data_IF_301921322762
#
_entry.id   IF_301921322762
#
_cell.length_a   1.000
_cell.length_b   1.000
_cell.length_c   1.000
_cell.angle_alpha   90.00
_cell.angle_beta   90.00
_cell.angle_gamma   90.00
#
_symmetry.space_group_name_H-M   'P 1'
#
loop_
_entity.id
_entity.type
_entity.pdbx_description
1 polymer ?
#
# COMPACT_ATOMS: atom_id res chain seq x y z
N UNK A 1 17.47 3.96 -11.58
CA UNK A 1 18.35 2.60 -11.98
C UNK A 1 19.40 3.22 -13.03
N UNK A 2 20.48 2.64 -12.42
CA UNK A 2 21.99 2.02 -12.92
C UNK A 2 22.03 0.85 -13.17
N UNK A 3 22.72 0.55 -14.19
CA UNK A 3 23.73 -0.96 -14.53
C UNK A 3 24.32 -1.06 -13.34
N UNK A 4 24.35 -2.74 -12.98
CA UNK A 4 24.76 -3.17 -12.07
C UNK A 4 26.30 -2.58 -11.47
N UNK A 5 27.12 -2.28 -12.43
CA UNK A 5 28.48 -1.27 -12.56
C UNK A 5 28.59 -0.26 -13.18
N UNK A 6 27.14 0.47 -13.22
CA UNK A 6 27.68 2.11 -14.18
C UNK A 6 28.48 2.53 -12.78
N UNK A 7 29.58 3.52 -13.56
CA UNK A 7 30.04 4.70 -12.93
C UNK A 7 29.60 6.01 -13.20
N UNK A 8 28.70 6.58 -12.85
CA UNK A 8 28.55 8.32 -12.77
C UNK A 8 29.26 8.94 -11.38
N UNK A 9 30.50 9.68 -11.40
CA UNK A 9 31.42 10.64 -10.52
C UNK A 9 29.86 11.62 -10.17
N UNK A 10 30.52 12.25 -9.43
CA UNK A 10 31.59 11.64 -7.93
C UNK A 10 31.55 12.82 -6.58
N UNK A 11 32.35 12.35 -5.62
CA UNK A 11 33.85 13.12 -5.23
C UNK A 11 33.04 14.43 -4.41
N UNK A 12 32.42 14.85 -3.64
CA UNK A 12 32.40 15.91 -3.04
C UNK A 12 33.83 15.72 -1.99
N UNK A 13 34.18 16.70 -2.05
CA UNK A 13 35.15 17.06 -0.54
C UNK A 13 34.66 15.99 0.71
N UNK A 14 35.52 15.42 1.75
CA UNK A 14 34.61 14.55 2.59
C UNK A 14 34.27 15.71 3.51
N UNK A 15 34.92 16.94 3.64
CA UNK A 15 34.53 18.28 4.46
C UNK A 15 33.15 18.82 3.94
N UNK A 16 32.43 18.47 2.62
CA UNK A 16 31.44 19.10 2.38
C UNK A 16 30.19 17.45 2.31
N UNK A 17 30.32 16.49 2.75
CA UNK A 17 29.57 15.45 2.93
C UNK A 17 29.13 15.29 4.15
N UNK A 18 27.53 15.24 4.00
CA UNK A 18 27.12 15.29 5.06
C UNK A 18 27.12 14.13 6.02
N UNK A 19 27.16 14.07 7.00
CA UNK A 19 27.58 13.23 8.23
C UNK A 19 26.37 11.65 8.30
N UNK A 20 25.74 11.75 7.24
CA UNK A 20 24.47 10.44 7.12
C UNK A 20 24.97 9.94 6.17
N UNK A 21 26.18 10.27 5.79
CA UNK A 21 26.75 9.37 4.26
C UNK A 21 28.58 8.76 4.78
N UNK A 22 27.38 7.48 4.88
CA UNK A 22 28.59 6.06 5.13
C UNK A 22 29.47 5.53 3.65
N UNK A 23 28.60 5.18 2.85
CA UNK A 23 29.11 5.15 1.58
C UNK A 23 28.70 5.94 0.20
N UNK A 24 29.54 6.68 -0.88
CA UNK A 24 29.40 6.31 -2.22
C UNK A 24 29.14 5.50 -3.02
N UNK A 25 28.14 5.01 -3.47
CA UNK A 25 27.77 4.18 -4.77
C UNK A 25 28.91 4.07 -6.13
N UNK A 26 29.63 4.89 -6.25
CA UNK A 26 29.85 5.25 -7.23
C UNK A 26 31.50 4.95 -7.63
N UNK A 27 32.81 3.92 -7.51
CA UNK A 27 33.52 3.61 -7.26
C UNK A 27 34.36 3.02 -8.29
N UNK A 28 33.41 2.63 -9.43
CA UNK A 28 34.33 1.96 -11.27
C UNK A 28 34.88 3.48 -11.82
N UNK A 29 36.56 3.07 -11.73
CA UNK A 29 36.70 4.67 -13.00
C UNK A 29 36.01 4.19 -14.24
N UNK A 30 35.38 5.54 -14.70
CA UNK A 30 34.85 5.48 -16.20
C UNK A 30 35.61 4.60 -17.03
N UNK A 31 36.86 4.46 -17.04
CA UNK A 31 37.40 3.99 -17.74
C UNK A 31 37.16 1.71 -17.78
N UNK A 32 37.37 1.52 -16.87
CA UNK A 32 36.43 0.28 -16.20
C UNK A 32 35.57 -0.13 -16.40
N UNK A 33 34.77 0.47 -16.85
CA UNK A 33 33.27 0.48 -16.98
C UNK A 33 32.35 0.46 -18.77
N UNK A 34 33.63 1.31 -19.17
CA UNK A 34 33.59 0.99 -21.18
C UNK A 34 34.42 -0.57 -21.09
N UNK A 35 35.11 -0.91 -20.48
CA UNK A 35 35.85 -2.48 -20.51
C UNK A 35 34.95 -2.83 -21.08
N UNK A 36 33.91 -2.77 -19.92
CA UNK A 36 33.21 -4.46 -19.89
C UNK A 36 32.08 -3.57 -19.11
N UNK A 37 30.88 -2.88 -19.81
CA UNK A 37 29.51 -2.43 -19.63
C UNK A 37 28.68 -3.30 -19.16
N UNK A 38 28.19 -3.43 -18.14
CA UNK A 38 26.91 -4.38 -17.76
C UNK A 38 25.81 -3.62 -18.18
N UNK A 39 24.87 -4.12 -18.95
CA UNK A 39 23.54 -4.12 -19.48
C UNK A 39 22.58 -3.87 -18.59
N UNK A 40 22.20 -5.11 -17.30
CA UNK A 40 21.13 -5.20 -16.45
C UNK A 40 21.57 -4.20 -15.51
N UNK A 41 20.24 -3.45 -15.48
CA UNK A 41 19.66 -2.72 -14.36
C UNK A 41 19.93 -3.16 -13.12
N UNK A 42 20.14 -2.74 -12.23
CA UNK A 42 19.83 -3.03 -10.77
C UNK A 42 18.15 -2.93 -10.82
N UNK A 43 17.86 -4.05 -9.57
CA UNK A 43 16.10 -3.93 -9.81
C UNK A 43 15.63 -4.69 -8.37
N UNK A 44 14.59 -3.77 -8.16
CA UNK A 44 14.13 -3.86 -6.60
C UNK A 44 13.44 -5.59 -6.70
N UNK A 45 12.84 -5.75 -5.62
CA UNK A 45 11.72 -7.08 -5.51
C UNK A 45 10.76 -6.63 -5.87
N UNK A 46 10.32 -6.47 -7.96
CA UNK A 46 9.19 -6.05 -7.86
C UNK A 46 8.29 -6.97 -8.36
N UNK A 47 6.61 -6.58 -8.36
CA UNK A 47 5.52 -8.11 -8.94
C UNK A 47 5.82 -8.72 -9.45
N UNK A 48 5.58 -10.16 -9.30
CA UNK A 48 5.79 -11.09 -10.25
C UNK A 48 5.76 -10.69 -11.72
N UNK A 49 6.45 -11.14 -13.15
CA UNK A 49 6.68 -11.15 -13.99
C UNK A 49 7.10 -9.79 -14.99
N UNK A 50 7.56 -8.82 -13.88
CA UNK A 50 7.75 -7.46 -14.47
C UNK A 50 9.37 -7.19 -15.19
N UNK A 51 10.36 -8.32 -14.46
CA UNK A 51 11.77 -8.32 -14.31
C UNK A 51 12.27 -10.22 -14.08
N UNK A 52 13.43 -10.75 -15.17
CA UNK A 52 14.05 -11.63 -14.91
C UNK A 52 14.33 -12.21 -13.62
N UNK A 53 14.03 -13.15 -12.52
CA UNK A 53 14.31 -13.14 -11.30
C UNK A 53 15.41 -13.23 -10.95
N UNK A 54 16.79 -13.10 -11.95
CA UNK A 54 18.38 -13.40 -11.52
C UNK A 54 19.06 -12.24 -11.37
N UNK A 55 18.04 -10.64 -11.23
CA UNK A 55 18.84 -9.27 -10.77
C UNK A 55 17.59 -9.04 -9.70
N UNK A 56 16.33 -9.74 -9.43
CA UNK A 56 15.40 -9.06 -8.03
C UNK A 56 16.46 -9.14 -6.88
N UNK A 57 16.44 -7.83 -6.41
CA UNK A 57 16.85 -7.39 -4.87
C UNK A 57 18.54 -7.08 -5.49
N UNK A 58 18.83 -6.56 -6.35
CA UNK A 58 20.24 -6.05 -6.42
C UNK A 58 20.52 -4.50 -6.55
N UNK A 59 19.04 -3.88 -6.19
CA UNK A 59 19.16 -2.38 -5.93
C UNK A 59 19.70 -2.11 -4.26
N UNK A 60 20.82 -1.48 -4.72
CA UNK A 60 21.13 -0.70 -2.95
C UNK A 60 19.72 -0.11 -1.86
N UNK A 61 20.13 -0.18 -1.06
CA UNK A 61 19.05 0.34 -0.14
C UNK A 61 19.28 1.25 0.55
N UNK A 62 18.99 2.30 1.39
CA UNK A 62 18.90 3.30 1.97
C UNK A 62 20.08 3.63 2.89
N UNK A 63 20.13 1.93 3.88
CA UNK A 63 21.29 1.77 4.58
C UNK A 63 22.27 1.31 4.15
N UNK A 64 22.64 0.77 2.54
CA UNK A 64 24.07 1.05 2.24
C UNK A 64 24.64 2.16 2.00
N UNK A 65 23.88 3.45 1.71
CA UNK A 65 24.76 4.49 1.94
C UNK A 65 24.36 4.97 3.09
N UNK A 66 23.45 5.17 4.00
CA UNK A 66 23.02 6.13 5.05
C UNK A 66 23.39 5.80 6.35
N UNK A 67 23.87 6.39 6.99
CA UNK A 67 23.31 5.88 8.91
C UNK A 67 22.68 6.47 9.38
N UNK A 68 21.57 5.80 9.65
CA UNK A 68 20.48 5.83 10.50
C UNK A 68 20.48 6.19 12.31
N UNK A 69 22.07 5.91 12.52
CA UNK A 69 21.74 6.04 13.75
C UNK A 69 22.62 7.17 14.42
N UNK A 70 23.24 7.88 13.51
CA UNK A 70 24.13 9.16 13.48
C UNK A 70 22.98 10.45 13.81
N UNK A 71 21.69 10.27 12.83
CA UNK A 71 20.56 10.95 12.74
C UNK A 71 19.57 11.24 13.26
N UNK A 72 18.85 10.57 13.22
CA UNK A 72 17.69 9.53 14.10
C UNK A 72 17.27 9.88 15.64
N UNK A 73 18.41 10.51 16.59
CA UNK A 73 18.12 10.73 17.75
C UNK A 73 16.98 11.07 18.29
N UNK A 74 16.27 11.53 17.13
CA UNK A 74 14.59 12.58 17.77
C UNK A 74 13.88 11.24 18.11
N UNK A 75 13.67 9.87 17.32
CA UNK A 75 13.12 9.06 17.49
C UNK A 75 12.64 8.26 18.41
N UNK A 76 12.10 7.86 19.36
CA UNK A 76 12.36 6.70 20.29
C UNK A 76 12.55 5.78 20.18
N UNK A 77 13.29 4.58 20.79
CA UNK A 77 13.89 3.54 20.08
C UNK A 77 13.60 3.79 19.08
N UNK A 78 15.16 3.98 18.26
CA UNK A 78 15.45 4.40 16.79
C UNK A 78 15.66 2.97 16.27
N UNK A 79 16.30 1.96 17.05
CA UNK A 79 16.84 0.68 16.37
C UNK A 79 15.65 0.22 16.40
N UNK A 80 14.23 -0.15 17.26
CA UNK A 80 13.07 -0.66 17.30
C UNK A 80 12.09 -0.40 16.04
N UNK A 81 12.14 1.41 15.47
CA UNK A 81 11.80 1.43 14.46
C UNK A 81 12.41 0.94 12.93
N UNK A 82 13.30 1.41 12.69
CA UNK A 82 14.83 0.51 11.96
C UNK A 82 14.80 -0.72 11.71
N UNK A 83 13.81 -1.78 12.43
CA UNK A 83 14.04 -3.05 12.58
C UNK A 83 12.59 -3.67 12.40
N UNK A 84 11.58 -2.62 12.55
CA UNK A 84 9.93 -2.64 11.68
C UNK A 84 10.01 -2.10 10.63
N UNK A 85 10.59 -0.94 10.11
CA UNK A 85 10.20 -0.12 9.16
C UNK A 85 10.77 0.12 7.93
N UNK A 86 10.73 0.12 6.77
CA UNK A 86 12.08 0.51 6.11
C UNK A 86 12.15 1.99 5.94
N UNK A 87 12.98 2.72 5.24
CA UNK A 87 13.02 3.90 5.31
C UNK A 87 12.33 4.76 5.00
N UNK A 88 11.38 4.26 3.52
CA UNK A 88 10.50 4.69 2.73
C UNK A 88 8.81 4.68 3.71
N UNK A 89 8.82 4.25 4.56
CA UNK A 89 7.68 4.30 5.28
C UNK A 89 7.67 6.11 6.12
N UNK A 90 8.74 6.22 6.25
CA UNK A 90 8.61 8.12 7.46
C UNK A 90 9.13 8.67 6.08
N UNK A 91 9.89 8.02 4.77
CA UNK A 91 10.74 8.90 4.16
C UNK A 91 9.72 9.45 2.46
N UNK A 92 8.41 8.33 2.70
CA UNK A 92 7.67 8.57 1.42
C UNK A 92 5.99 8.74 2.51
N UNK A 93 6.13 9.53 2.54
CA UNK A 93 4.98 9.93 3.77
C UNK A 93 3.78 10.20 2.75
N UNK A 94 3.79 10.82 1.33
CA UNK A 94 3.41 11.28 0.39
C UNK A 94 3.82 11.28 -0.51
N UNK A 95 2.81 10.36 -1.50
CA UNK A 95 2.89 10.37 -2.83
C UNK A 95 2.29 11.65 -3.75
N UNK A 96 3.37 12.88 -4.33
CA UNK A 96 2.95 13.73 -4.98
C UNK A 96 2.52 13.83 -6.54
N UNK A 97 2.56 12.91 -6.83
CA UNK A 97 2.52 12.59 -8.47
C UNK A 97 0.92 11.67 -8.28
N UNK A 98 0.01 11.93 -9.85
CA UNK A 98 -0.92 11.06 -10.22
C UNK A 98 -0.36 9.45 -10.41
N UNK A 99 -0.79 8.81 -9.72
CA UNK A 99 -0.28 7.41 -10.08
C UNK A 99 -1.73 6.29 -10.07
N UNK A 100 -1.98 5.36 -11.37
CA UNK A 100 -2.59 3.95 -11.37
C UNK A 100 -3.49 3.72 -9.94
N UNK A 101 -4.94 3.81 -10.03
CA UNK A 101 -5.81 3.27 -9.09
C UNK A 101 -6.32 2.15 -9.72
N UNK A 102 -6.76 2.42 -11.13
CA UNK A 102 -7.52 1.37 -11.48
C UNK A 102 -7.23 1.09 -12.87
N UNK A 103 -7.36 0.23 -13.62
CA UNK A 103 -7.31 -0.64 -15.17
C UNK A 103 -8.71 -1.07 -15.07
N UNK A 104 -9.67 -1.03 -15.71
CA UNK A 104 -10.94 -1.78 -16.36
C UNK A 104 -11.07 -2.09 -17.33
N UNK A 105 -10.57 -3.51 -17.86
CA UNK A 105 -10.65 -3.98 -19.23
C UNK A 105 -12.27 -4.88 -19.07
N UNK A 106 -13.04 -4.74 -18.22
CA UNK A 106 -14.42 -5.46 -18.70
C UNK A 106 -15.00 -4.78 -19.49
N UNK A 107 -14.70 -3.10 -19.85
CA UNK A 107 -15.26 -2.36 -20.72
C UNK A 107 -14.33 -2.19 -21.84
N UNK A 108 -14.33 -1.68 -23.13
CA UNK A 108 -13.44 -1.20 -23.34
C UNK A 108 -13.49 0.53 -24.23
N UNK A 109 -13.39 1.30 -24.36
CA UNK A 109 -13.17 2.81 -24.58
C UNK A 109 -12.99 2.86 -26.26
N UNK A 110 -13.50 4.39 -26.87
CA UNK A 110 -13.71 3.83 -28.33
C UNK A 110 -12.15 3.62 -28.72
N UNK A 111 -10.50 4.14 -28.27
CA UNK A 111 -9.47 3.73 -28.34
C UNK A 111 -8.79 2.68 -28.37
N UNK A 112 -10.19 1.63 -27.89
CA UNK A 112 -9.74 0.32 -27.85
C UNK A 112 -8.69 -0.30 -26.73
N UNK A 113 -8.62 0.80 -25.92
CA UNK A 113 -8.08 0.47 -24.78
C UNK A 113 -9.29 -0.08 -23.30
N UNK A 114 -8.80 -0.70 -22.31
CA UNK A 114 -8.92 -0.13 -20.52
C UNK A 114 -9.46 1.15 -20.62
N UNK A 115 -10.60 1.05 -19.60
CA UNK A 115 -10.74 2.57 -18.59
C UNK A 115 -9.91 2.66 -17.40
N UNK A 116 -8.96 3.74 -17.57
CA UNK A 116 -7.89 4.22 -16.56
C UNK A 116 -8.45 5.44 -15.68
N UNK A 117 -8.20 4.79 -14.41
CA UNK A 117 -8.69 5.50 -13.29
C UNK A 117 -7.35 5.82 -12.32
N UNK A 118 -7.13 7.10 -12.40
CA UNK A 118 -5.52 7.62 -11.47
C UNK A 118 -5.67 8.24 -9.80
N UNK A 119 -5.48 8.08 -9.01
CA UNK A 119 -5.47 8.39 -7.82
C UNK A 119 -4.37 9.57 -7.75
N UNK A 120 -5.02 10.56 -6.64
CA UNK A 120 -4.64 12.05 -6.52
C UNK A 120 -4.75 12.65 -7.66
N UNK A 121 -5.74 12.86 -8.33
CA UNK A 121 -6.02 13.73 -9.17
C UNK A 121 -7.41 14.13 -9.17
N UNK A 122 -8.17 14.96 -9.39
CA UNK A 122 -9.22 15.70 -9.87
C UNK A 122 -9.45 16.51 -11.06
N UNK A 123 -10.25 15.60 -11.92
CA UNK A 123 -10.04 15.92 -13.93
C UNK A 123 -9.57 14.65 -14.67
N UNK A 124 -9.58 14.99 -15.43
CA UNK A 124 -8.60 14.12 -16.65
C UNK A 124 -6.97 13.93 -16.85
N UNK A 125 -6.49 13.10 -16.67
CA UNK A 125 -5.16 13.29 -16.54
C UNK A 125 -4.14 13.98 -17.39
N UNK A 126 -4.66 13.87 -18.68
CA UNK A 126 -4.59 14.84 -20.12
C UNK A 126 -4.83 16.51 -20.32
N UNK A 127 -5.87 16.51 -18.84
CA UNK A 127 -6.46 18.39 -18.79
C UNK A 127 -5.81 18.93 -18.48
N UNK A 128 -4.87 20.05 -18.74
CA UNK A 128 -4.10 21.07 -18.38
C UNK A 128 -4.56 21.65 -16.79
N UNK A 129 -6.02 21.72 -17.00
CA UNK A 129 -6.62 22.23 -16.01
C UNK A 129 -7.15 21.32 -14.49
N UNK A 130 -6.23 19.79 -14.62
CA UNK A 130 -6.68 19.04 -13.62
C UNK A 130 -5.64 19.28 -12.46
N UNK A 131 -6.44 19.43 -11.49
CA UNK A 131 -5.92 18.98 -10.00
C UNK A 131 -4.98 17.75 -9.71
N UNK A 132 -3.35 17.90 -9.40
CA UNK A 132 -3.56 17.32 -8.69
C UNK A 132 -3.16 17.08 -7.19
N UNK A 133 -3.46 16.04 -6.26
CA UNK A 133 -3.19 16.57 -5.04
C UNK A 133 -2.43 15.78 -4.31
N UNK A 134 -2.42 14.61 -5.16
CA UNK A 134 -1.27 13.49 -4.47
C UNK A 134 -2.11 12.74 -3.85
N UNK A 135 -1.43 11.80 -3.11
CA UNK A 135 -2.34 10.11 -1.74
C UNK A 135 -1.00 10.29 -1.13
N UNK A 136 -1.85 9.53 0.36
CA UNK A 136 -0.70 8.87 0.89
C UNK A 136 -0.99 7.24 0.82
N UNK A 137 0.44 6.90 0.70
CA UNK A 137 0.31 5.14 0.22
C UNK A 137 0.08 3.95 1.39
N UNK A 138 -0.67 2.93 0.98
CA UNK A 138 -0.81 1.76 1.65
C UNK A 138 0.60 1.26 2.46
N UNK A 139 0.64 1.07 3.99
CA UNK A 139 2.01 0.27 4.50
C UNK A 139 1.38 -0.62 4.32
N UNK A 140 1.92 -1.75 3.89
CA UNK A 140 2.09 -3.16 3.93
C UNK A 140 3.50 -4.10 4.39
N UNK A 141 2.78 -5.37 4.63
CA UNK A 141 4.23 -6.20 5.62
C UNK A 141 5.15 -6.35 3.95
N UNK A 142 6.51 -6.48 4.51
CA UNK A 142 7.21 -6.76 3.37
C UNK A 142 8.39 -7.69 3.52
N UNK A 143 8.79 -8.59 3.09
CA UNK A 143 9.88 -9.43 3.76
C UNK A 143 11.13 -9.07 3.48
N UNK A 144 12.26 -9.03 3.89
CA UNK A 144 13.80 -8.37 3.36
C UNK A 144 14.30 -9.79 3.24
N UNK A 145 15.63 -9.32 2.68
CA UNK A 145 16.56 -10.30 2.45
C UNK A 145 16.70 -11.52 3.49
N UNK A 146 17.05 -10.81 4.57
CA UNK A 146 17.14 -11.81 6.10
C UNK A 146 15.89 -12.71 6.60
N UNK A 147 15.34 -12.42 5.50
CA UNK A 147 13.95 -13.20 5.91
C UNK A 147 12.79 -12.36 7.83
N UNK A 148 13.71 -11.50 7.63
CA UNK A 148 12.51 -10.44 8.97
C UNK A 148 11.63 -9.80 7.95
N UNK A 149 10.71 -9.41 8.37
CA UNK A 149 9.29 -8.56 7.80
C UNK A 149 9.56 -7.37 8.08
N UNK A 150 9.05 -6.30 7.31
CA UNK A 150 9.18 -4.74 7.76
C UNK A 150 8.13 -4.02 7.04
N UNK A 151 7.78 -3.35 7.45
CA UNK A 151 6.37 -2.42 6.80
C UNK A 151 6.71 -1.34 5.70
N UNK A 152 6.49 -1.21 4.83
CA UNK A 152 6.67 -0.20 3.51
C UNK A 152 5.59 0.14 2.79
N UNK A 153 5.93 1.54 2.31
CA UNK A 153 4.54 1.89 1.64
C UNK A 153 4.62 1.27 0.15
N UNK A 154 3.40 1.38 -0.23
CA UNK A 154 2.41 0.58 -1.48
C UNK A 154 1.92 1.68 -2.00
N UNK A 155 1.56 1.57 -3.42
CA UNK A 155 0.88 1.85 -4.10
C UNK A 155 -0.04 0.36 -4.70
N UNK A 156 -1.47 0.14 -3.99
CA UNK A 156 -2.50 -0.90 -4.38
C UNK A 156 -3.07 -0.86 -6.08
N UNK A 157 -2.71 -1.17 -7.23
CA UNK A 157 -3.53 -1.20 -8.22
C UNK A 157 -4.26 -2.49 -8.88
N UNK A 158 -5.85 -1.91 -8.61
CA UNK A 158 -6.63 -2.88 -9.04
C UNK A 158 -6.86 -3.20 -10.39
N UNK A 159 -6.92 -4.31 -11.33
CA UNK A 159 -7.51 -4.46 -12.07
C UNK A 159 -8.86 -5.76 -12.45
N UNK A 160 -9.14 -5.26 -13.46
CA UNK A 160 -10.34 -6.05 -13.88
C UNK A 160 -10.58 -6.79 -15.05
N UNK A 161 -10.88 -7.64 -14.97
CA UNK A 161 -11.23 -8.38 -16.32
C UNK A 161 -11.54 -9.19 -16.64
N UNK A 162 -11.86 -9.49 -18.23
CA UNK A 162 -12.36 -11.37 -18.18
C UNK A 162 -11.62 -12.48 -18.35
N UNK A 163 -11.82 -13.43 -17.50
CA UNK A 163 -11.55 -14.42 -18.30
C UNK A 163 -12.51 -15.42 -18.93
N UNK A 164 -11.93 -16.45 -19.47
CA UNK A 164 -12.24 -18.05 -19.94
C UNK A 164 -11.91 -18.96 -19.40
N UNK A 165 -12.89 -20.06 -19.80
CA UNK A 165 -12.61 -21.89 -19.51
C UNK A 165 -12.26 -21.79 -18.03
N UNK A 166 -11.50 -23.11 -18.26
CA UNK A 166 -11.13 -23.97 -16.95
C UNK A 166 -9.59 -24.40 -17.13
N UNK A 167 -8.60 -24.56 -16.84
CA UNK A 167 -8.03 -23.03 -16.20
C UNK A 167 -8.31 -22.01 -16.46
N UNK A 168 -8.99 -20.40 -15.42
CA UNK A 168 -8.75 -19.22 -15.91
C UNK A 168 -7.62 -19.14 -16.93
N UNK A 169 -8.16 -18.23 -18.05
CA UNK A 169 -7.07 -17.61 -19.08
C UNK A 169 -7.34 -16.36 -19.12
N UNK A 170 -7.06 -15.27 -19.20
CA UNK A 170 -7.49 -13.65 -19.61
C UNK A 170 -8.01 -13.77 -20.82
N UNK A 171 -8.83 -13.27 -21.45
CA UNK A 171 -10.04 -13.23 -23.02
C UNK A 171 -9.23 -11.96 -23.23
N UNK A 172 -8.88 -12.64 -24.51
CA UNK A 172 -7.88 -12.02 -25.80
C UNK A 172 -8.51 -10.55 -26.04
N UNK A 173 -7.42 -10.33 -26.30
CA UNK A 173 -8.19 -8.15 -26.82
C UNK A 173 -8.70 -8.42 -27.92
N UNK A 174 -8.23 -9.17 -29.11
CA UNK A 174 -9.30 -9.22 -30.49
C UNK A 174 -10.46 -9.88 -29.76
N UNK A 175 -11.09 -10.77 -29.04
CA UNK A 175 -12.34 -11.53 -28.40
C UNK A 175 -12.87 -9.75 -28.25
N UNK A 176 -12.52 -9.22 -27.12
CA UNK A 176 -12.96 -8.01 -26.47
C UNK A 176 -13.55 -7.35 -27.43
N UNK A 177 -12.45 -6.87 -28.93
CA UNK A 177 -12.60 -5.80 -29.51
C UNK A 177 -13.85 -6.11 -30.22
N UNK A 178 -14.09 -7.56 -30.50
CA UNK A 178 -15.33 -8.28 -31.52
C UNK A 178 -15.95 -8.33 -30.78
N UNK A 179 -16.65 -8.37 -29.32
CA UNK A 179 -17.68 -8.59 -28.57
C UNK A 179 -18.14 -6.56 -28.17
N UNK A 180 -17.10 -5.99 -28.71
CA UNK A 180 -17.80 -4.83 -28.19
C UNK A 180 -17.65 -3.93 -29.65
N UNK A 181 -17.51 -4.16 -30.66
CA UNK A 181 -17.08 -3.27 -31.83
C UNK A 181 -17.79 -3.85 -33.22
N UNK A 182 -18.30 -3.20 -34.13
CA UNK A 182 -18.83 -3.51 -35.33
C UNK A 182 -18.74 -2.22 -35.99
N UNK A 183 -17.68 -2.07 -37.52
CA UNK A 183 -17.48 -1.55 -38.30
C UNK A 183 -17.07 -0.09 -37.71
N UNK A 184 -16.58 -0.05 -36.27
CA UNK A 184 -15.78 0.85 -36.27
C UNK A 184 -17.01 1.58 -34.68
N UNK A 185 -17.96 1.31 -34.68
CA UNK A 185 -18.60 1.71 -33.73
C UNK A 185 -18.92 0.68 -32.58
N UNK A 186 -19.37 1.27 -31.86
CA UNK A 186 -19.77 -0.20 -30.31
C UNK A 186 -21.47 -0.86 -30.90
N UNK A 187 -21.43 -2.32 -31.25
CA UNK A 187 -22.19 -2.95 -31.42
C UNK A 187 -23.49 -2.45 -30.92
N UNK A 188 -24.55 -2.82 -31.77
CA UNK A 188 -26.30 -2.24 -30.46
C UNK A 188 -26.30 -3.05 -29.50
N UNK A 189 -25.66 -4.13 -29.08
CA UNK A 189 -26.75 -5.14 -28.09
C UNK A 189 -25.10 -4.19 -27.05
N UNK A 190 -24.37 -3.54 -27.30
CA UNK A 190 -23.22 -2.99 -26.17
C UNK A 190 -23.99 -1.71 -25.70
N UNK A 191 -24.74 -0.69 -26.96
CA UNK A 191 -25.60 0.42 -26.64
C UNK A 191 -26.59 0.56 -26.02
N UNK A 192 -27.53 -0.61 -26.19
CA UNK A 192 -28.44 -0.91 -25.68
C UNK A 192 -28.27 -1.11 -23.81
N UNK A 193 -26.99 -1.43 -23.49
CA UNK A 193 -27.09 -2.23 -22.37
C UNK A 193 -26.33 -0.62 -21.56
N UNK A 194 -25.38 -0.40 -21.88
CA UNK A 194 -24.69 1.56 -21.07
C UNK A 194 -25.18 2.40 -21.74
N UNK A 195 -26.02 2.79 -22.68
CA UNK A 195 -26.38 3.89 -22.86
C UNK A 195 -27.81 4.05 -21.75
N UNK A 196 -27.40 4.67 -21.01
CA UNK A 196 -28.14 5.25 -19.77
C UNK A 196 -29.67 6.24 -20.25
N UNK A 197 -28.79 7.21 -21.04
CA UNK A 197 -29.93 8.77 -21.23
C UNK A 197 -30.47 8.30 -22.26
N UNK A 198 -29.93 7.44 -22.86
CA UNK A 198 -31.04 6.87 -24.02
C UNK A 198 -30.78 7.66 -25.30
N UNK A 199 -29.53 8.19 -25.43
CA UNK A 199 -29.12 9.54 -26.68
C UNK A 199 -28.37 8.25 -27.81
N UNK A 200 -28.26 7.05 -27.93
CA UNK A 200 -27.92 6.31 -29.02
C UNK A 200 -26.45 6.03 -29.06
N UNK A 201 -25.67 6.42 -28.20
CA UNK A 201 -24.48 6.62 -27.88
C UNK A 201 -24.10 5.77 -26.53
N UNK A 202 -22.56 5.73 -25.94
CA UNK A 202 -22.34 5.65 -24.59
C UNK A 202 -21.03 6.35 -24.71
N UNK A 203 -21.58 7.23 -23.23
CA UNK A 203 -20.72 8.22 -22.61
C UNK A 203 -19.75 7.53 -22.21
N UNK A 204 -19.03 8.59 -21.66
CA UNK A 204 -17.45 7.93 -20.55
C UNK A 204 -18.07 7.72 -19.32
N UNK A 205 -19.01 8.43 -19.00
CA UNK A 205 -20.00 7.90 -17.61
C UNK A 205 -20.33 6.70 -17.84
N UNK A 206 -20.76 6.59 -18.84
CA UNK A 206 -22.05 4.98 -19.19
C UNK A 206 -20.82 3.76 -19.38
N UNK A 207 -19.46 4.27 -19.66
CA UNK A 207 -19.06 2.91 -19.64
C UNK A 207 -18.59 2.18 -18.87
N UNK A 208 -19.16 1.68 -17.99
CA UNK A 208 -18.93 0.37 -17.04
C UNK A 208 -20.18 -0.41 -16.19
N UNK A 209 -19.40 -1.24 -15.88
CA UNK A 209 -20.50 -2.71 -15.61
C UNK A 209 -20.78 -2.35 -13.93
N UNK A 210 -21.88 -1.08 -13.56
CA UNK A 210 -22.47 -1.04 -12.26
C UNK A 210 -23.39 -2.00 -11.86
N UNK A 211 -23.78 -2.21 -12.24
CA UNK A 211 -24.78 -3.55 -12.63
C UNK A 211 -24.53 -4.91 -12.82
N UNK A 212 -25.48 -6.31 -12.53
CA UNK A 212 -25.18 -7.37 -12.91
C UNK A 212 -25.61 -7.68 -13.89
N UNK A 213 -26.97 -6.86 -14.50
CA UNK A 213 -27.20 -7.12 -15.55
C UNK A 213 -26.28 -6.80 -16.97
N UNK A 214 -25.50 -5.19 -16.39
CA UNK A 214 -24.38 -5.16 -17.77
C UNK A 214 -23.44 -5.63 -17.44
N UNK A 215 -22.80 -6.58 -16.40
CA UNK A 215 -21.73 -7.86 -16.41
C UNK A 215 -22.47 -9.16 -17.13
N UNK A 216 -23.63 -9.25 -17.18
CA UNK A 216 -24.29 -10.22 -17.88
C UNK A 216 -24.58 -9.86 -18.84
N UNK A 217 -24.74 -8.73 -19.83
CA UNK A 217 -25.15 -9.17 -21.24
C UNK A 217 -23.84 -8.72 -21.83
N UNK A 218 -22.53 -8.34 -21.13
CA UNK A 218 -21.38 -8.07 -21.53
C UNK A 218 -20.65 -9.72 -21.97
N UNK A 219 -21.08 -10.36 -20.97
CA UNK A 219 -21.16 -11.98 -20.98
C UNK A 219 -21.62 -12.85 -22.05
N UNK A 220 -22.63 -12.31 -22.39
CA UNK A 220 -23.37 -12.65 -23.39
C UNK A 220 -22.74 -12.55 -24.81
N UNK A 221 -22.60 -11.07 -24.85
CA UNK A 221 -21.77 -10.31 -25.89
C UNK A 221 -20.07 -11.64 -26.30
N UNK A 222 -19.33 -11.68 -25.45
CA UNK A 222 -18.05 -12.23 -25.15
C UNK A 222 -18.69 -13.64 -25.41
N UNK A 223 -19.69 -14.68 -24.64
CA UNK A 223 -20.01 -15.85 -25.97
C UNK A 223 -20.30 -15.46 -27.44
N UNK A 224 -21.16 -14.98 -27.58
CA UNK A 224 -21.15 -14.57 -28.89
C UNK A 224 -20.68 -14.76 -29.61
N UNK A 225 -19.11 -14.26 -29.76
CA UNK A 225 -17.59 -14.20 -30.72
C UNK A 225 -17.25 -15.69 -30.05
N UNK A 226 -17.16 -16.17 -29.33
CA UNK A 226 -16.71 -17.93 -29.34
C UNK A 226 -15.59 -17.48 -28.00
N UNK A 227 -16.09 -16.97 -26.63
CA UNK A 227 -15.22 -16.82 -25.46
C UNK A 227 -16.32 -18.03 -24.43
N UNK A 228 -15.51 -18.74 -24.37
CA UNK A 228 -16.22 -20.12 -23.49
C UNK A 228 -16.28 -19.71 -22.29
N UNK A 229 -17.96 -19.26 -21.65
CA UNK A 229 -17.76 -19.39 -19.89
C UNK A 229 -17.20 -17.77 -19.48
N UNK A 230 -16.91 -16.89 -20.29
CA UNK A 230 -16.39 -15.61 -19.62
C UNK A 230 -16.88 -15.32 -18.47
N UNK A 231 -16.28 -15.10 -17.46
CA UNK A 231 -16.15 -14.40 -16.27
C UNK A 231 -15.79 -13.24 -15.79
N UNK A 232 -15.80 -11.90 -15.31
CA UNK A 232 -15.21 -10.86 -15.14
C UNK A 232 -14.41 -11.11 -13.55
N UNK A 233 -13.29 -11.35 -13.48
CA UNK A 233 -12.47 -10.97 -12.46
C UNK A 233 -11.79 -9.84 -11.80
N UNK A 234 -11.22 -9.41 -10.95
CA UNK A 234 -10.69 -8.50 -10.11
C UNK A 234 -9.35 -9.20 -9.99
N UNK A 235 -8.33 -8.39 -9.67
CA UNK A 235 -7.19 -8.56 -8.92
C UNK A 235 -6.33 -7.05 -8.23
N UNK A 236 -5.54 -7.52 -7.16
CA UNK A 236 -4.91 -6.42 -6.60
C UNK A 236 -3.49 -6.22 -6.85
N UNK A 237 -2.46 -5.85 -7.50
CA UNK A 237 -1.35 -5.67 -7.46
C UNK A 237 -0.46 -4.44 -6.55
N UNK A 238 -0.26 -5.31 -5.59
CA UNK A 238 1.20 -4.30 -5.06
C UNK A 238 2.21 -3.79 -5.34
N UNK A 239 2.54 -2.34 -5.41
CA UNK A 239 3.78 -1.61 -5.99
C UNK A 239 4.26 -0.91 -4.77
N UNK A 240 5.72 -1.39 -4.67
CA UNK A 240 6.24 -0.69 -3.63
C UNK A 240 6.68 0.62 -4.36
N UNK A 241 6.67 1.45 -3.03
CA UNK A 241 6.62 2.98 -3.13
C UNK A 241 8.09 3.44 -2.60
N UNK A 242 9.26 3.51 -3.89
CA UNK A 242 10.61 3.64 -3.22
C UNK A 242 11.36 5.37 -4.19
N UNK A 243 10.50 5.90 -4.42
CA UNK A 243 10.62 7.44 -5.18
C UNK A 243 9.94 8.30 -4.67
N UNK A 244 10.38 9.54 -4.46
CA UNK A 244 9.20 11.04 -3.93
C UNK A 244 10.33 10.71 -2.66
N UNK A 245 11.38 10.41 -2.39
CA UNK A 245 11.56 10.64 -0.81
C UNK A 245 12.02 12.27 -0.46
N UNK A 246 11.31 12.22 0.56
CA UNK A 246 11.11 13.37 1.22
C UNK A 246 12.30 13.76 1.98
N UNK A 247 12.94 14.93 2.04
CA UNK A 247 14.04 15.17 2.26
C UNK A 247 13.41 15.85 3.85
N UNK A 248 14.55 15.90 4.55
CA UNK A 248 14.50 15.97 6.58
C UNK A 248 13.41 16.56 7.10
N UNK A 249 13.24 17.27 6.35
CA UNK A 249 11.90 18.89 7.00
C UNK A 249 10.47 18.02 6.55
N UNK A 250 10.59 16.89 5.58
CA UNK A 250 8.76 16.68 5.34
C UNK A 250 8.93 15.02 5.51
N UNK A 251 9.80 14.48 6.25
CA UNK A 251 9.55 13.49 6.93
C UNK A 251 8.73 12.98 7.52
N UNK A 252 7.91 12.18 8.10
CA UNK A 252 7.19 11.85 8.78
C UNK A 252 7.96 11.76 10.44
N UNK A 253 7.63 12.51 11.04
CA UNK A 253 7.96 12.66 12.38
C UNK A 253 7.02 13.14 13.26
N UNK A 254 5.73 13.15 13.53
CA UNK A 254 4.66 12.84 13.96
C UNK A 254 4.05 11.57 14.42
N UNK A 255 4.81 11.09 15.52
CA UNK A 255 4.33 9.80 15.86
C UNK A 255 2.98 9.63 15.79
N UNK A 256 1.69 10.14 16.10
CA UNK A 256 0.57 10.02 16.20
C UNK A 256 0.09 9.27 14.68
N UNK A 257 0.42 10.10 13.69
CA UNK A 257 0.36 9.54 12.22
C UNK A 257 0.15 8.07 12.16
N UNK A 258 0.74 7.10 12.72
CA UNK A 258 1.16 5.66 12.98
C UNK A 258 0.50 5.01 14.09
N UNK A 259 0.39 5.83 15.71
CA UNK A 259 0.19 5.14 16.56
C UNK A 259 -1.47 5.71 17.32
N UNK A 260 -2.02 6.55 16.27
CA UNK A 260 -3.43 6.90 16.50
C UNK A 260 -4.26 5.93 15.93
N UNK A 261 -5.59 5.93 16.62
CA UNK A 261 -6.47 5.84 16.18
C UNK A 261 -6.94 5.30 14.75
N UNK A 262 -6.72 6.57 13.92
CA UNK A 262 -6.76 7.07 12.80
C UNK A 262 -5.87 6.98 12.04
N UNK A 263 -4.52 5.77 12.45
CA UNK A 263 -3.18 6.13 11.73
C UNK A 263 -2.99 5.76 10.00
N UNK A 264 -2.08 5.35 9.74
CA UNK A 264 -2.16 5.23 8.55
C UNK A 264 -1.67 3.41 8.22
N UNK A 265 -1.89 3.25 9.48
CA UNK A 265 -2.58 1.60 9.39
C UNK A 265 -3.89 1.20 9.39
N UNK A 266 -4.69 1.66 10.02
CA UNK A 266 -6.11 1.76 9.93
C UNK A 266 -7.08 2.71 8.98
N UNK A 267 -6.50 3.50 8.08
CA UNK A 267 -7.01 4.49 6.89
C UNK A 267 -7.60 3.19 5.94
N UNK A 268 -8.53 3.26 5.69
CA UNK A 268 -8.90 2.58 4.22
C UNK A 268 -8.51 3.51 3.20
N UNK A 269 -8.02 2.62 2.40
CA UNK A 269 -7.58 3.35 0.67
C UNK A 269 -8.66 3.09 -0.23
N UNK A 270 -9.00 3.54 -1.30
CA UNK A 270 -9.63 3.51 -2.25
C UNK A 270 -9.04 2.54 -3.69
N UNK A 271 -9.87 1.34 -3.60
CA UNK A 271 -9.10 0.37 -4.89
C UNK A 271 -9.48 1.19 -6.26
N UNK A 272 -11.24 0.75 -5.85
CA UNK A 272 -11.58 1.10 -7.66
C UNK A 272 -13.30 2.56 -7.02
N UNK A 273 -13.03 3.29 -7.50
CA UNK A 273 -14.56 4.67 -7.77
C UNK A 273 -15.69 3.74 -8.25
N UNK A 274 -15.33 2.81 -8.94
CA UNK A 274 -16.43 2.58 -9.95
C UNK A 274 -16.30 0.98 -10.52
N UNK A 275 -15.84 -0.29 -9.53
CA UNK A 275 -15.94 -1.71 -9.64
C UNK A 275 -16.92 -2.37 -10.74
N UNK A 276 -16.57 -3.07 -11.20
CA UNK A 276 -17.87 -3.94 -12.08
C UNK A 276 -18.47 -4.94 -11.23
N UNK A 277 -20.26 -4.73 -11.00
CA UNK A 277 -20.91 -5.41 -10.06
C UNK A 277 -20.19 -6.84 -9.74
N UNK A 278 -20.69 -6.93 -8.44
CA UNK A 278 -20.16 -8.34 -8.06
C UNK A 278 -18.70 -8.88 -8.14
N UNK A 279 -17.85 -8.28 -8.67
CA UNK A 279 -16.51 -8.25 -8.59
C UNK A 279 -15.53 -7.52 -7.71
N UNK A 280 -15.05 -8.65 -6.95
CA UNK A 280 -14.43 -8.35 -5.62
C UNK A 280 -12.75 -9.03 -5.89
N UNK A 281 -12.10 -7.87 -6.30
CA UNK A 281 -10.27 -8.06 -6.29
C UNK A 281 -10.14 -9.47 -5.26
N UNK A 282 -9.04 -10.31 -5.50
CA UNK A 282 -8.04 -10.87 -4.97
C UNK A 282 -6.65 -10.17 -4.78
N UNK A 283 -6.04 -10.63 -4.01
CA UNK A 283 -4.43 -10.55 -4.07
C UNK A 283 -3.85 -11.31 -5.31
N UNK A 284 -3.30 -10.75 -6.29
CA UNK A 284 -2.46 -11.15 -7.67
C UNK A 284 -1.33 -12.33 -6.99
N UNK A 285 -2.02 -13.38 -8.19
CA UNK A 285 -1.24 -14.86 -7.83
C UNK A 285 0.27 -14.47 -7.33
N UNK A 286 0.74 -15.24 -6.92
CA UNK A 286 2.55 -15.12 -6.17
C UNK A 286 2.80 -13.47 -5.94
N UNK A 287 1.98 -13.01 -5.22
CA UNK A 287 2.55 -11.65 -5.01
C UNK A 287 3.68 -12.15 -3.46
N UNK A 288 4.84 -11.20 -3.66
CA UNK A 288 5.52 -11.53 -2.60
C UNK A 288 5.16 -10.59 -0.96
N UNK A 289 3.95 -9.62 -1.39
CA UNK A 289 3.63 -8.96 -0.32
C UNK A 289 2.28 -9.04 -0.05
N UNK A 290 1.65 -9.63 1.23
CA UNK A 290 -0.13 -10.25 1.46
C UNK A 290 -0.63 -8.86 1.91
N UNK A 291 -1.68 -8.86 1.41
CA UNK A 291 -2.55 -8.04 2.17
C UNK A 291 -3.05 -8.35 3.56
N UNK A 292 -2.79 -7.30 4.70
CA UNK A 292 -2.69 -7.46 6.16
C UNK A 292 -4.34 -6.52 6.29
N UNK A 293 -5.08 -6.72 5.47
CA UNK A 293 -6.30 -6.26 5.58
C UNK A 293 -7.66 -6.65 4.93
N UNK A 294 -8.82 -5.97 4.60
CA UNK A 294 -9.72 -6.42 4.18
C UNK A 294 -10.02 -5.73 2.75
N UNK A 295 -11.15 -6.20 2.18
CA UNK A 295 -11.12 -5.43 0.82
C UNK A 295 -13.22 -5.50 1.28
N UNK A 296 -13.74 -4.34 1.21
CA UNK A 296 -14.68 -4.20 1.85
C UNK A 296 -15.55 -3.00 0.81
N UNK A 297 -16.84 -3.18 0.03
CA UNK A 297 -17.82 -2.51 -0.81
C UNK A 297 -18.05 -1.31 0.34
N UNK A 298 -18.73 0.04 -0.35
CA UNK A 298 -19.28 1.15 0.70
C UNK A 298 -18.84 1.92 -0.22
N UNK A 299 -20.43 2.11 -0.46
CA UNK A 299 -21.00 3.51 -1.43
C UNK A 299 -20.92 3.42 -2.92
N UNK A 300 -20.97 1.89 -2.82
CA UNK A 300 -20.65 1.61 -4.59
C UNK A 300 -19.22 1.35 -5.13
N UNK A 301 -18.19 2.08 -4.01
CA UNK A 301 -16.81 2.29 -4.08
C UNK A 301 -15.86 0.44 -3.08
N UNK A 302 -14.97 -0.16 -3.99
CA UNK A 302 -14.29 -0.74 -3.81
C UNK A 302 -12.90 -0.07 -2.48
N UNK A 303 -12.94 -0.43 -1.36
CA UNK A 303 -11.80 -0.13 -0.16
C UNK A 303 -11.10 -1.48 0.31
N UNK A 304 -9.83 -0.72 0.67
CA UNK A 304 -9.06 -1.61 1.41
C UNK A 304 -8.98 -1.07 2.69
N UNK A 305 -9.08 -1.55 3.62
CA UNK A 305 -9.26 -1.43 4.48
C UNK A 305 -7.63 -2.02 5.52
N UNK A 306 -6.41 -1.42 6.13
CA UNK A 306 -5.31 -2.34 6.94
C UNK A 306 -6.17 -2.57 7.97
N UNK A 307 -5.59 -3.75 8.49
CA UNK A 307 -5.63 -4.46 9.85
C UNK A 307 -4.65 -4.69 10.70
N UNK A 308 -4.04 -4.05 11.60
CA UNK A 308 -2.67 -4.01 12.20
C UNK A 308 -2.41 -5.98 12.85
N UNK A 309 -3.34 -5.78 13.36
CA UNK A 309 -3.23 -7.54 13.47
C UNK A 309 -3.32 -8.85 12.71
N UNK A 310 -3.81 -8.76 11.08
CA UNK A 310 -3.46 -9.39 10.38
C UNK A 310 -2.06 -9.20 9.83
N UNK A 311 -1.42 -7.96 10.03
CA UNK A 311 -0.13 -7.70 9.86
C UNK A 311 1.25 -8.39 10.45
N UNK A 312 0.77 -8.75 11.68
CA UNK A 312 0.90 -9.01 12.60
C UNK A 312 1.98 -8.01 13.53
N UNK A 313 1.32 -6.95 13.15
CA UNK A 313 1.92 -5.27 13.91
C UNK A 313 1.38 -5.37 15.42
N UNK A 314 2.53 -5.29 15.94
CA UNK A 314 1.95 -4.64 17.62
C UNK A 314 2.31 -2.88 17.05
N UNK A 315 1.09 -2.38 17.71
CA UNK A 315 0.98 -1.09 17.33
C UNK A 315 0.93 -0.41 19.38
N UNK A 316 1.95 -0.02 19.48
CA UNK A 316 2.30 0.46 21.22
C UNK A 316 0.57 1.54 21.19
N UNK A 317 -0.30 1.10 21.73
CA UNK A 317 -1.56 1.89 22.20
C UNK A 317 -2.89 1.41 21.43
N UNK A 318 -2.49 0.41 20.45
CA UNK A 318 -3.64 0.23 19.18
C UNK A 318 -3.81 -1.43 19.71
N UNK A 319 -2.87 -1.83 19.88
CA UNK A 319 -2.77 -3.24 19.96
C UNK A 319 -2.88 -3.66 21.82
N UNK A 320 -3.92 -3.74 22.26
CA UNK A 320 -4.26 -4.32 23.55
C UNK A 320 -4.61 -5.64 23.83
N UNK A 321 -4.21 -6.00 24.51
CA UNK A 321 -4.26 -7.65 24.90
C UNK A 321 -5.07 -7.54 26.09
N UNK A 322 -6.76 -8.00 26.08
CA UNK A 322 -7.53 -7.69 26.98
C UNK A 322 -7.26 -8.50 28.37
N UNK A 323 -6.36 -9.76 28.66
CA UNK A 323 -5.93 -10.42 29.64
C UNK A 323 -4.73 -10.14 30.16
N UNK A 324 -3.72 -9.17 29.54
CA UNK A 324 -2.84 -8.55 29.92
C UNK A 324 -2.75 -6.94 30.48
N UNK A 325 -4.14 -6.27 29.92
CA UNK A 325 -4.83 -4.99 30.48
C UNK A 325 -5.15 -5.44 32.03
N UNK A 326 -6.09 -6.14 31.56
CA UNK A 326 -7.12 -6.57 33.16
C UNK A 326 -6.11 -7.45 34.35
N UNK A 327 -4.71 -7.89 34.12
CA UNK A 327 -3.66 -8.23 34.91
C UNK A 327 -3.04 -6.89 35.21
N UNK A 328 -2.72 -6.20 34.81
CA UNK A 328 -1.98 -4.71 34.76
C UNK A 328 -3.12 -4.18 35.90
N UNK A 329 -4.57 -3.69 35.49
CA UNK A 329 -5.65 -2.68 36.50
C UNK A 329 -5.55 -4.22 37.91
N UNK A 330 -5.57 -5.02 37.72
CA UNK A 330 -5.82 -5.70 39.19
C UNK A 330 -4.38 -6.16 39.53
N UNK A 331 -3.06 -5.48 39.46
CA UNK A 331 -2.30 -5.45 39.87
C UNK A 331 -2.24 -3.83 40.63
N UNK A 332 -2.63 -2.91 39.89
CA UNK A 332 -2.75 -1.32 40.90
C UNK A 332 -3.97 -1.83 41.36
N UNK A 333 -4.96 -2.23 41.64
CA UNK A 333 -6.01 -1.91 42.52
C UNK A 333 -5.36 -2.76 43.63
N UNK A 334 -4.49 -3.79 43.53
CA UNK A 334 -3.90 -4.60 44.82
C UNK A 334 -3.00 -3.86 45.46
N UNK A 335 -2.01 -2.83 44.69
CA UNK A 335 -1.27 -1.81 45.18
C UNK A 335 -1.73 -1.08 45.99
N UNK A 336 -3.29 -0.15 45.34
CA UNK A 336 -3.49 1.01 45.97
C UNK A 336 -4.66 0.20 47.40
N UNK A 337 -5.20 -1.11 47.43
CA UNK A 337 -5.40 -1.87 47.92
C UNK A 337 -4.54 -1.75 49.93
N UNK A 338 -3.16 -2.18 49.16
CA UNK A 338 -2.65 -2.39 49.91
C UNK A 338 -1.93 -1.10 51.00
N UNK A 339 -1.56 -0.14 49.88
CA UNK A 339 -1.54 1.42 50.61
C UNK A 339 -2.55 1.88 51.47
N UNK A 340 -3.64 1.79 51.15
CA UNK A 340 -5.00 2.05 51.76
C UNK A 340 -4.95 1.07 53.19
N UNK A 341 -4.68 0.39 53.28
CA UNK A 341 -4.64 -0.75 54.33
C UNK A 341 -3.66 -0.41 54.89
N UNK A 342 -2.47 -0.08 54.75
CA UNK A 342 -1.14 0.14 55.56
C UNK A 342 -1.43 1.23 56.24
N UNK A 343 -1.70 2.60 55.40
CA UNK A 343 -1.64 4.20 55.75
C UNK A 343 -3.08 4.29 56.58
N UNK A 344 -4.28 3.38 56.59
CA UNK A 344 -5.76 3.46 57.53
C UNK A 344 -4.54 2.82 59.09
N UNK A 345 -4.02 1.57 58.96
CA UNK A 345 -3.38 1.05 60.40
C UNK A 345 -2.76 1.37 61.05
N UNK A 346 -1.97 2.61 60.41
CA UNK A 346 -1.19 3.73 60.80
C UNK A 346 -1.82 4.65 61.40
N UNK A 347 -3.20 5.16 61.07
CA UNK A 347 -3.79 6.15 61.58
C UNK A 347 -4.86 5.79 62.58
N UNK A 348 -5.57 4.50 62.23
CA UNK A 348 -5.91 3.85 64.00
C UNK A 348 -5.22 3.28 64.90
N UNK A 349 -3.90 3.13 64.54
CA UNK A 349 -2.98 3.01 65.76
C UNK A 349 -2.29 4.26 66.30
N UNK A 350 -2.53 5.52 65.90
CA UNK A 350 -2.32 6.59 66.11
C UNK A 350 -3.70 7.30 67.19
N UNK A 351 -3.93 6.66 66.59
CA UNK A 351 -5.46 6.82 67.69
C UNK A 351 -6.11 6.20 68.22
N UNK A 352 -5.22 5.02 68.96
CA UNK A 352 -5.77 4.56 70.51
C UNK A 352 -5.41 5.43 71.27
N UNK A 353 -5.95 5.60 72.41
CA UNK A 353 -5.26 6.50 73.73
C UNK A 353 -4.50 5.57 74.27
N UNK A 354 -3.47 6.30 74.96
CA UNK A 354 -2.86 6.13 75.97
C UNK A 354 -3.66 5.56 76.89
N UNK A 355 -4.07 4.48 77.29
CA UNK A 355 -4.55 4.03 78.60
C UNK A 355 -3.81 4.23 79.13
N UNK A 356 -3.85 5.51 80.28
CA UNK A 356 -2.73 5.59 81.48
C UNK A 356 -2.72 4.26 82.13
N UNK A 357 -1.38 3.70 82.36
CA UNK A 357 -0.96 3.00 83.24
C UNK A 357 -0.92 3.45 84.97
N UNK A 358 -1.54 2.90 85.38
CA UNK A 358 -2.21 3.71 86.94
C UNK A 358 -1.06 3.17 88.12
N UNK A 359 -0.18 3.68 88.21
CA UNK A 359 0.64 2.78 89.13
C UNK A 359 0.13 3.44 90.38
N UNK A 360 -0.61 2.33 91.06
CA UNK A 360 -0.03 2.36 92.83
C UNK A 360 0.39 1.26 92.98
#
# INVERSE_FOLDING_TARGET
HGALNDPVHGLRDKKEQPAHLRAEVRGMALQDYLRRPDHDFATGRAAPGVLGAQHAGTMKRCEDCHDAAQTHQWLPYPARHLQAMFCETCHVPRVHSPLIESVDWTVLTPERGPRTRYRGVTGAIDDPGTLISGFEPVLLPRATDGGATKVAPHNLVSAFYWVEGDPPTPVRLVDLEAAFFWEGDYTPGIVLVLDEDHDGKVGPDELRLDTEVKVTAVAAALEAVGVPSPRAVGEIQPYALSHQVAGHGFALKDCATCHSEGSRFTQPTRLAAQPPAGVVPGLVKDSPVPLAGDVVHEGGELRYVPTPAKAQLYLLGQGGNTVVDLAGWASVLLVLAGSILHGGARVMARRRPDDGEDRS
#
